data_IF_583278606340
#
_entry.id   IF_583278606340
#
_cell.length_a   1.000
_cell.length_b   1.000
_cell.length_c   1.000
_cell.angle_alpha   90.00
_cell.angle_beta   90.00
_cell.angle_gamma   90.00
#
_symmetry.space_group_name_H-M   'P 1'
#
loop_
_entity.id
_entity.type
_entity.pdbx_description
1 polymer ?
#
# COMPACT_ATOMS: atom_id res chain seq x y z
N UNK A 1 25.95 40.10 -53.65
CA UNK A 1 27.39 39.85 -52.42
C UNK A 1 27.13 40.37 -51.19
N UNK A 2 26.91 39.65 -50.33
CA UNK A 2 27.52 38.56 -50.10
C UNK A 2 27.01 37.90 -48.55
N UNK A 3 26.00 37.11 -48.30
CA UNK A 3 26.05 36.49 -47.34
C UNK A 3 25.48 36.38 -46.06
N UNK A 4 24.95 36.10 -44.94
CA UNK A 4 25.17 35.35 -43.57
C UNK A 4 24.84 36.37 -42.30
N UNK A 5 23.00 36.19 -42.72
CA UNK A 5 22.43 36.36 -41.10
C UNK A 5 21.20 34.98 -41.11
N UNK A 6 21.78 34.03 -41.41
CA UNK A 6 20.83 32.61 -41.71
C UNK A 6 21.23 31.61 -40.75
N UNK A 7 22.11 31.73 -39.39
CA UNK A 7 22.83 31.46 -38.32
C UNK A 7 22.14 31.82 -37.06
N UNK A 8 22.01 32.80 -36.69
CA UNK A 8 21.65 33.38 -35.19
C UNK A 8 20.19 33.25 -34.90
N UNK A 9 19.25 32.89 -35.96
CA UNK A 9 17.83 32.52 -36.24
C UNK A 9 17.98 31.37 -35.97
N UNK A 10 18.43 30.28 -36.78
CA UNK A 10 18.10 28.80 -36.13
C UNK A 10 18.98 28.55 -34.73
N UNK A 11 19.90 28.87 -34.68
CA UNK A 11 20.73 28.22 -33.10
C UNK A 11 19.59 28.79 -31.95
N UNK A 12 19.32 29.86 -32.00
CA UNK A 12 17.71 30.76 -30.80
C UNK A 12 16.64 29.72 -31.09
N UNK A 13 16.38 29.04 -32.62
CA UNK A 13 15.09 28.43 -32.41
C UNK A 13 15.49 27.08 -32.22
N UNK A 14 16.49 26.08 -32.21
CA UNK A 14 17.16 24.98 -31.59
C UNK A 14 17.29 24.87 -30.53
N UNK A 15 17.24 26.26 -29.68
CA UNK A 15 18.10 26.13 -27.79
C UNK A 15 16.55 26.33 -27.30
N UNK A 16 15.78 26.86 -27.88
CA UNK A 16 14.57 27.54 -27.21
C UNK A 16 13.35 26.55 -27.39
N UNK A 17 13.50 25.44 -28.80
CA UNK A 17 12.75 24.34 -28.86
C UNK A 17 13.34 22.90 -27.85
N UNK A 18 14.59 23.00 -27.04
CA UNK A 18 14.97 21.62 -26.38
C UNK A 18 14.60 22.19 -24.94
N UNK A 19 13.96 22.92 -24.29
CA UNK A 19 13.68 22.96 -22.81
C UNK A 19 11.93 23.84 -22.45
N UNK A 20 11.28 23.03 -22.24
CA UNK A 20 9.87 23.27 -22.07
C UNK A 20 8.52 23.03 -22.61
N UNK A 21 8.52 22.15 -23.10
CA UNK A 21 7.42 21.68 -23.41
C UNK A 21 7.07 20.03 -23.43
N UNK A 22 7.65 19.24 -22.25
CA UNK A 22 7.19 17.95 -22.23
C UNK A 22 5.49 18.57 -21.03
N UNK A 23 4.70 18.85 -21.72
CA UNK A 23 3.24 18.49 -21.26
C UNK A 23 3.38 17.26 -21.32
N UNK A 24 3.66 17.01 -20.08
CA UNK A 24 3.09 15.72 -19.46
C UNK A 24 1.57 15.90 -19.32
N UNK A 25 1.22 15.21 -19.36
CA UNK A 25 -0.21 15.03 -19.59
C UNK A 25 -0.57 14.10 -18.24
N UNK A 26 -0.02 15.16 -17.07
CA UNK A 26 -0.61 14.15 -15.80
C UNK A 26 -1.87 14.17 -15.99
N UNK A 27 -2.35 12.68 -15.46
CA UNK A 27 -3.66 12.38 -15.47
C UNK A 27 -4.41 13.05 -14.28
N UNK A 28 -5.61 13.87 -15.23
CA UNK A 28 -6.34 14.10 -13.65
C UNK A 28 -7.10 13.61 -12.61
N UNK A 29 -5.81 14.03 -11.50
CA UNK A 29 -6.03 13.49 -10.30
C UNK A 29 -7.10 14.06 -9.85
N UNK A 30 -8.33 12.70 -9.37
CA UNK A 30 -10.00 13.32 -9.19
C UNK A 30 -9.61 14.51 -7.56
N UNK A 31 -9.52 15.54 -8.09
CA UNK A 31 -8.86 16.24 -6.84
C UNK A 31 -9.91 17.12 -5.78
N UNK A 32 -11.44 16.95 -6.16
CA UNK A 32 -12.49 17.58 -5.32
C UNK A 32 -13.53 16.00 -5.16
N UNK A 33 -13.67 14.92 -5.87
CA UNK A 33 -14.20 13.86 -5.36
C UNK A 33 -13.79 12.85 -4.72
N UNK A 34 -12.44 12.85 -4.63
CA UNK A 34 -11.59 12.10 -3.92
C UNK A 34 -10.67 12.19 -2.76
N UNK A 35 -11.04 13.30 -2.21
CA UNK A 35 -10.19 14.62 -1.09
C UNK A 35 -11.31 13.58 0.16
N UNK A 36 -12.94 13.76 -0.06
CA UNK A 36 -13.26 13.20 0.76
C UNK A 36 -13.55 12.08 1.61
N UNK A 37 -12.95 11.29 0.72
CA UNK A 37 -13.23 9.74 0.76
C UNK A 37 -12.04 9.46 1.77
N UNK A 38 -10.92 10.05 1.55
CA UNK A 38 -9.38 10.28 1.89
C UNK A 38 -9.49 10.65 3.84
N UNK A 39 -10.12 11.83 3.39
CA UNK A 39 -10.30 12.83 5.01
C UNK A 39 -11.03 11.56 5.73
N UNK A 40 -12.14 11.58 5.11
CA UNK A 40 -12.66 10.13 6.41
C UNK A 40 -12.05 9.21 6.54
N UNK A 41 -11.54 8.50 5.59
CA UNK A 41 -10.97 7.13 5.97
C UNK A 41 -9.06 7.26 6.80
N UNK A 42 -9.05 8.59 7.03
CA UNK A 42 -7.66 8.59 7.53
C UNK A 42 -8.59 9.50 9.37
N UNK A 43 -9.46 10.35 9.29
CA UNK A 43 -10.25 10.26 10.38
C UNK A 43 -10.57 9.34 11.20
N UNK A 44 -11.20 8.12 9.97
CA UNK A 44 -11.71 6.60 11.07
C UNK A 44 -10.64 6.06 11.74
N UNK A 45 -9.20 5.62 10.79
CA UNK A 45 -8.46 5.37 11.16
C UNK A 45 -8.00 6.02 12.46
N UNK A 46 -8.29 7.59 12.80
CA UNK A 46 -7.41 8.10 13.83
C UNK A 46 -8.49 8.26 14.87
N UNK A 47 -9.55 8.10 14.34
CA UNK A 47 -11.09 7.47 15.87
C UNK A 47 -10.70 6.17 16.00
N UNK A 48 -11.04 5.36 15.31
CA UNK A 48 -10.22 3.92 16.22
C UNK A 48 -9.04 3.67 16.97
N UNK A 49 -7.83 3.85 16.59
CA UNK A 49 -6.63 4.55 17.26
C UNK A 49 -6.67 5.15 18.31
N UNK A 50 -7.12 6.20 18.74
CA UNK A 50 -7.74 6.85 19.58
C UNK A 50 -8.90 6.68 20.99
N UNK A 51 -9.45 5.58 19.43
CA UNK A 51 -10.59 5.44 20.74
C UNK A 51 -10.25 3.89 21.48
N UNK A 52 -9.45 3.21 21.23
CA UNK A 52 -9.21 1.56 20.95
C UNK A 52 -8.14 1.31 21.97
N UNK A 53 -7.51 2.71 22.01
CA UNK A 53 -5.73 2.66 23.13
C UNK A 53 -6.55 2.41 24.64
N UNK A 54 -7.12 3.55 25.06
CA UNK A 54 -7.79 4.16 26.55
C UNK A 54 -8.48 3.05 26.83
N UNK A 55 -9.42 2.21 25.81
CA UNK A 55 -10.26 0.81 26.69
C UNK A 55 -9.32 -0.03 26.21
N UNK A 56 -8.40 -0.10 25.83
CA UNK A 56 -7.27 -1.64 26.06
C UNK A 56 -6.44 -1.34 27.30
N UNK A 57 -6.12 -0.17 27.63
CA UNK A 57 -5.28 -0.20 28.84
C UNK A 57 -6.49 -0.19 30.23
N UNK A 58 -7.34 0.11 30.16
CA UNK A 58 -8.62 -0.15 31.42
C UNK A 58 -9.17 -1.32 31.32
N UNK A 59 -9.43 -1.60 30.35
CA UNK A 59 -9.35 -3.20 30.47
C UNK A 59 -7.94 -4.21 30.79
N UNK A 60 -7.01 -3.62 30.61
CA UNK A 60 -6.12 -4.78 31.33
C UNK A 60 -5.25 -4.99 33.01
N UNK A 61 -5.80 -3.40 33.21
CA UNK A 61 -6.01 -2.68 35.02
C UNK A 61 -6.53 -3.40 35.69
N UNK A 62 -8.22 -3.06 34.97
CA UNK A 62 -9.22 -3.44 35.69
C UNK A 62 -9.88 -4.96 35.84
N UNK A 63 -9.54 -5.21 34.65
CA UNK A 63 -10.10 -6.60 34.51
C UNK A 63 -9.01 -8.21 34.72
N UNK A 64 -8.43 -7.66 33.46
CA UNK A 64 -6.75 -8.72 33.64
C UNK A 64 -6.26 -8.52 34.97
N UNK A 65 -6.14 -7.50 36.14
CA UNK A 65 -5.59 -6.77 37.28
C UNK A 65 -4.09 -7.05 36.99
N UNK A 66 -3.98 -6.56 36.01
CA UNK A 66 -2.47 -6.27 35.48
C UNK A 66 -1.49 -5.11 36.32
N UNK A 67 -0.36 -5.14 36.62
CA UNK A 67 -0.31 -3.89 37.21
C UNK A 67 0.37 -2.76 36.11
N UNK A 68 0.61 -1.55 36.67
CA UNK A 68 -0.12 -0.61 35.09
C UNK A 68 1.45 -0.77 34.45
N UNK A 69 2.11 -1.25 35.44
CA UNK A 69 4.15 -1.45 34.41
C UNK A 69 3.59 -2.87 33.16
N UNK A 70 2.88 -3.40 33.35
CA UNK A 70 2.91 -4.58 32.61
C UNK A 70 1.75 -4.49 31.09
N UNK A 71 1.20 -3.66 31.72
CA UNK A 71 -0.41 -3.18 30.45
C UNK A 71 0.20 -2.19 29.95
N UNK A 72 1.24 -1.47 30.10
CA UNK A 72 1.83 -0.38 29.27
C UNK A 72 2.78 -1.23 28.51
N UNK A 73 3.19 -2.40 29.05
CA UNK A 73 4.35 -3.12 28.28
C UNK A 73 3.85 -3.83 27.21
N UNK A 74 2.29 -4.13 27.10
CA UNK A 74 1.06 -4.92 26.23
C UNK A 74 1.15 -3.74 25.03
N UNK A 75 1.01 -2.22 25.65
CA UNK A 75 0.68 -1.31 24.59
C UNK A 75 2.00 -1.17 23.97
N UNK A 76 2.76 -1.21 24.64
CA UNK A 76 4.12 -0.73 23.72
C UNK A 76 4.27 -1.94 22.51
N UNK A 77 4.23 -2.75 23.02
CA UNK A 77 4.63 -4.54 22.29
C UNK A 77 3.35 -4.15 21.20
N UNK A 78 2.07 -3.86 21.25
CA UNK A 78 0.83 -3.50 20.33
C UNK A 78 1.32 -2.42 19.54
N UNK A 79 1.97 -1.50 19.64
CA UNK A 79 2.05 -0.05 19.09
C UNK A 79 3.31 -0.75 18.01
N UNK A 80 4.41 -1.43 18.42
CA UNK A 80 5.03 -2.73 17.66
C UNK A 80 4.58 -3.05 16.61
N UNK A 81 3.81 -4.04 17.42
CA UNK A 81 3.13 -4.43 15.85
C UNK A 81 2.34 -3.77 15.12
N UNK A 82 1.72 -3.02 15.20
CA UNK A 82 1.09 -1.73 14.19
C UNK A 82 1.85 -1.71 13.74
N UNK A 83 3.63 -1.07 13.67
CA UNK A 83 3.87 -0.46 12.96
C UNK A 83 4.84 -1.51 11.97
N UNK A 84 5.06 -2.60 12.22
CA UNK A 84 5.48 -4.03 11.58
C UNK A 84 4.39 -4.28 10.58
N UNK A 85 3.69 -4.24 11.04
CA UNK A 85 2.27 -4.85 10.28
C UNK A 85 1.91 -3.56 9.17
N UNK A 86 1.98 -2.16 9.43
CA UNK A 86 2.37 -1.23 8.51
C UNK A 86 3.60 -1.85 7.46
N UNK A 87 4.41 -2.29 7.49
CA UNK A 87 5.66 -2.31 7.04
C UNK A 87 5.23 -3.50 5.91
N UNK A 88 4.61 -4.06 6.53
CA UNK A 88 4.19 -5.87 6.21
C UNK A 88 3.08 -5.36 5.04
N UNK A 89 2.32 -4.39 5.59
CA UNK A 89 1.11 -4.03 4.33
C UNK A 89 1.58 -3.40 3.29
N UNK A 90 3.09 -2.61 3.27
CA UNK A 90 3.49 -2.06 1.91
C UNK A 90 4.23 -3.00 1.54
N UNK A 91 5.03 -3.82 2.16
CA UNK A 91 5.24 -4.92 0.96
C UNK A 91 4.78 -6.04 0.86
N UNK A 92 3.10 -5.91 1.30
CA UNK A 92 2.35 -6.70 0.71
C UNK A 92 1.38 -5.70 -0.75
N UNK A 93 1.47 -4.63 -0.49
CA UNK A 93 0.77 -3.63 -1.41
C UNK A 93 2.04 -3.79 -2.54
N UNK A 94 3.38 -3.73 -2.88
CA UNK A 94 3.94 -3.57 -3.36
C UNK A 94 4.10 -4.93 -4.32
N UNK A 95 4.37 -5.87 -4.06
CA UNK A 95 4.38 -6.90 -4.32
C UNK A 95 2.65 -7.27 -4.94
N UNK A 96 1.35 -6.85 -4.71
CA UNK A 96 0.03 -6.58 -5.50
C UNK A 96 -0.22 -6.26 -6.68
N UNK A 97 1.14 -5.16 -7.00
CA UNK A 97 0.84 -4.27 -8.10
C UNK A 97 1.24 -4.89 -9.61
N UNK A 98 1.82 -6.24 -9.19
CA UNK A 98 1.98 -7.31 -10.89
C UNK A 98 2.17 -7.98 -10.99
N UNK A 99 2.39 -9.47 -9.57
CA UNK A 99 2.47 -10.58 -10.21
C UNK A 99 1.94 -11.95 -9.01
N UNK A 100 1.80 -10.87 -7.59
CA UNK A 100 1.78 -11.70 -6.91
C UNK A 100 0.26 -12.37 -6.90
N UNK A 101 -0.70 -11.76 -7.40
CA UNK A 101 -1.85 -11.92 -7.44
C UNK A 101 -2.14 -13.16 -8.05
N UNK A 102 -1.45 -13.00 -9.19
CA UNK A 102 -1.10 -14.71 -10.22
C UNK A 102 -0.53 -15.72 -9.63
N UNK A 103 0.42 -15.26 -8.64
CA UNK A 103 0.82 -16.38 -8.17
C UNK A 103 -0.47 -16.86 -6.93
N UNK A 104 -0.45 -16.21 -6.08
CA UNK A 104 -1.91 -16.54 -5.04
C UNK A 104 -2.50 -17.20 -5.65
N UNK A 105 -3.29 -16.55 -6.92
CA UNK A 105 -4.38 -17.30 -7.56
C UNK A 105 -3.95 -18.93 -8.06
N UNK A 106 -2.67 -18.93 -8.45
CA UNK A 106 -2.21 -19.83 -9.06
C UNK A 106 -2.16 -21.00 -8.35
N UNK A 107 -1.77 -20.59 -6.71
CA UNK A 107 -1.50 -21.52 -5.33
C UNK A 107 -2.53 -21.80 -4.77
N UNK A 108 -3.46 -21.05 -4.77
CA UNK A 108 -4.80 -21.50 -4.50
C UNK A 108 -5.82 -22.44 -5.18
N UNK A 109 -5.66 -22.04 -6.79
CA UNK A 109 -6.27 -22.74 -7.61
C UNK A 109 -5.78 -24.53 -7.48
N UNK A 110 -3.96 -24.16 -7.48
CA UNK A 110 -3.75 -26.11 -7.12
C UNK A 110 -3.70 -26.57 -6.07
N UNK A 111 -4.06 -25.90 -5.03
CA UNK A 111 -4.31 -26.48 -4.01
C UNK A 111 -5.91 -27.39 -3.90
N UNK A 112 -6.48 -26.09 -4.35
CA UNK A 112 -8.39 -26.76 -4.47
C UNK A 112 -8.40 -27.98 -5.62
N UNK A 113 -7.55 -27.83 -6.78
CA UNK A 113 -7.34 -29.31 -7.39
C UNK A 113 -6.59 -30.28 -7.05
N UNK A 114 -5.51 -30.30 -6.17
CA UNK A 114 -4.82 -31.58 -5.95
C UNK A 114 -6.00 -31.87 -4.64
N UNK A 115 -6.91 -30.93 -3.92
CA UNK A 115 -7.52 -31.28 -2.83
C UNK A 115 -9.05 -32.31 -3.25
N UNK A 116 -9.21 -31.88 -4.54
CA UNK A 116 -10.50 -32.69 -5.32
C UNK A 116 -10.33 -33.23 -5.80
N UNK A 117 -8.89 -33.49 -6.84
CA UNK A 117 -8.42 -34.73 -7.33
C UNK A 117 -8.37 -35.90 -6.67
N UNK A 118 -7.34 -35.62 -5.38
CA UNK A 118 -7.12 -36.61 -4.16
C UNK A 118 -8.08 -37.80 -3.64
N UNK A 119 -9.08 -37.44 -4.22
CA UNK A 119 -9.97 -38.27 -3.42
C UNK A 119 -10.47 -39.44 -4.78
N UNK A 120 -10.17 -38.83 -5.66
CA UNK A 120 -10.50 -40.28 -7.00
C UNK A 120 -8.78 -40.66 -7.37
N UNK A 121 -7.65 -40.36 -6.61
CA UNK A 121 -6.95 -41.18 -6.91
C UNK A 121 -6.64 -42.37 -5.89
N UNK A 122 -6.87 -43.64 -6.49
CA UNK A 122 -6.82 -45.05 -5.40
C UNK A 122 -5.64 -45.14 -4.07
N UNK A 123 -6.32 -44.78 -3.24
CA UNK A 123 -5.28 -45.57 -2.02
C UNK A 123 -5.33 -47.45 -2.15
N UNK A 124 -6.12 -47.46 -2.95
CA UNK A 124 -6.17 -48.99 -3.67
C UNK A 124 -5.77 -49.79 -4.92
N UNK A 125 -4.54 -49.09 -4.51
CA UNK A 125 -3.42 -49.62 -5.82
C UNK A 125 -1.86 -49.88 -4.90
N UNK A 126 -2.03 -50.13 -3.51
CA UNK A 126 -0.94 -50.85 -2.86
C UNK A 126 -1.97 -52.00 -1.68
#
# INVERSE_FOLDING_TARGET
MEYTNSDGTNEKLLMENGISSSSSSQPRKGGFRTMPFIIVNECLEKVASYGIMPNMILYLINDYNMAVAKATNVLYTWSAMSNILSIFGAFFSDSYLGRFNVIFIGSFSSLLVSSLLLPSFPLSAF
#
